data_IF_328288443630
#
_entry.id   IF_328288443630
#
_cell.length_a   1.000
_cell.length_b   1.000
_cell.length_c   1.000
_cell.angle_alpha   90.00
_cell.angle_beta   90.00
_cell.angle_gamma   90.00
#
_symmetry.space_group_name_H-M   'P 1'
#
loop_
_entity.id
_entity.type
_entity.pdbx_description
1 polymer ?
#
# COMPACT_ATOMS: atom_id res chain seq x y z
N UNK A 1 -43.99 -28.61 -36.24
CA UNK A 1 -44.29 -26.85 -36.39
C UNK A 1 -42.88 -26.00 -36.65
N UNK A 2 -43.07 -25.55 -37.99
CA UNK A 2 -42.18 -25.22 -38.92
C UNK A 2 -41.96 -23.29 -38.84
N UNK A 3 -41.27 -22.66 -38.24
CA UNK A 3 -40.92 -21.23 -38.46
C UNK A 3 -39.90 -21.02 -38.64
N UNK A 4 -38.61 -20.08 -39.43
CA UNK A 4 -39.09 -19.62 -40.64
C UNK A 4 -37.45 -18.68 -41.20
N UNK A 5 -37.28 -18.95 -42.33
CA UNK A 5 -35.88 -17.78 -43.12
C UNK A 5 -36.70 -16.74 -42.89
N UNK A 6 -35.30 -15.38 -42.95
CA UNK A 6 -35.16 -14.29 -43.70
C UNK A 6 -34.32 -13.24 -43.14
N UNK A 7 -33.68 -12.37 -43.36
CA UNK A 7 -32.33 -12.48 -44.19
C UNK A 7 -31.52 -11.32 -43.50
N UNK A 8 -29.88 -11.62 -43.85
CA UNK A 8 -29.40 -10.16 -44.18
C UNK A 8 -28.23 -9.98 -42.50
N UNK A 9 -27.51 -11.04 -42.46
CA UNK A 9 -26.34 -10.50 -41.85
C UNK A 9 -25.49 -9.43 -42.91
N UNK A 10 -24.65 -8.37 -42.90
CA UNK A 10 -24.02 -7.58 -43.17
C UNK A 10 -22.70 -8.07 -42.70
N UNK A 11 -21.44 -8.56 -43.76
CA UNK A 11 -20.08 -8.92 -43.34
C UNK A 11 -19.25 -8.09 -42.20
N UNK A 12 -19.21 -8.83 -41.30
CA UNK A 12 -18.43 -8.43 -40.19
C UNK A 12 -16.95 -8.68 -40.66
N UNK A 13 -16.37 -7.55 -41.41
CA UNK A 13 -15.68 -7.16 -41.52
C UNK A 13 -14.25 -7.86 -40.33
N UNK A 14 -13.56 -8.94 -40.50
CA UNK A 14 -12.10 -9.11 -39.73
C UNK A 14 -11.11 -8.09 -38.88
N UNK A 15 -12.04 -7.19 -38.44
CA UNK A 15 -10.94 -6.21 -38.15
C UNK A 15 -9.49 -6.91 -37.37
N UNK A 16 -8.21 -7.01 -38.20
CA UNK A 16 -7.13 -6.90 -37.48
C UNK A 16 -6.46 -6.79 -36.86
N UNK A 17 -6.09 -7.51 -35.31
CA UNK A 17 -5.51 -7.27 -34.45
C UNK A 17 -5.06 -5.96 -33.73
N UNK A 18 -5.50 -5.50 -32.69
CA UNK A 18 -4.48 -4.75 -31.62
C UNK A 18 -4.77 -5.20 -30.19
N UNK A 19 -4.09 -6.56 -30.12
CA UNK A 19 -4.14 -7.18 -28.68
C UNK A 19 -2.56 -6.52 -28.04
N UNK A 20 -2.31 -5.38 -28.28
CA UNK A 20 -1.35 -4.68 -27.72
C UNK A 20 -1.88 -3.51 -26.21
N UNK A 21 -3.11 -3.98 -25.77
CA UNK A 21 -3.38 -2.93 -24.84
C UNK A 21 -2.31 -2.76 -24.34
N UNK A 22 -1.47 -1.43 -24.46
CA UNK A 22 -0.40 -0.97 -23.67
C UNK A 22 -1.34 -0.10 -22.30
N UNK A 23 -1.17 -0.95 -21.39
CA UNK A 23 -1.30 -0.71 -19.93
C UNK A 23 -0.39 0.52 -19.65
N UNK A 24 -0.34 1.83 -19.88
CA UNK A 24 0.55 2.82 -19.40
C UNK A 24 -0.23 3.00 -17.80
N UNK A 25 0.82 2.53 -16.96
CA UNK A 25 0.98 2.40 -15.67
C UNK A 25 1.48 3.97 -15.22
N UNK A 26 0.61 5.21 -15.79
CA UNK A 26 0.84 6.36 -15.17
C UNK A 26 0.70 6.34 -13.93
N UNK A 27 1.64 6.10 -12.84
CA UNK A 27 1.91 6.46 -11.72
C UNK A 27 2.02 7.93 -11.62
N UNK A 28 0.55 8.69 -11.15
CA UNK A 28 0.22 9.91 -11.10
C UNK A 28 1.07 10.69 -10.24
N UNK A 29 2.02 11.21 -10.91
CA UNK A 29 2.72 12.27 -9.81
C UNK A 29 2.22 12.59 -8.87
N UNK A 30 2.13 13.09 -7.92
CA UNK A 30 1.38 12.94 -6.28
C UNK A 30 0.31 11.96 -5.90
N UNK A 31 0.60 10.48 -6.23
CA UNK A 31 -0.33 10.13 -4.87
C UNK A 31 0.32 9.66 -3.87
N UNK A 32 -0.24 10.56 -2.93
CA UNK A 32 -0.10 10.37 -1.19
C UNK A 32 0.34 8.64 -0.68
N UNK A 33 1.56 8.04 -0.80
CA UNK A 33 1.25 6.73 -0.32
C UNK A 33 1.60 6.70 1.27
N UNK A 34 1.07 6.09 1.97
CA UNK A 34 1.05 5.96 3.46
C UNK A 34 0.96 4.76 3.80
N UNK A 35 2.03 4.40 4.68
CA UNK A 35 2.12 3.71 5.61
C UNK A 35 1.97 3.74 6.75
N UNK A 36 0.96 3.26 7.83
CA UNK A 36 0.96 2.84 9.30
C UNK A 36 0.96 1.71 9.48
N UNK A 37 1.89 1.41 10.90
CA UNK A 37 2.31 0.51 11.72
C UNK A 37 1.98 1.05 13.27
N UNK A 38 1.07 -0.05 13.63
CA UNK A 38 0.76 0.31 14.82
C UNK A 38 0.05 -0.95 16.12
N UNK A 39 -0.09 -1.11 16.75
CA UNK A 39 -1.24 -2.31 18.01
C UNK A 39 -2.06 -1.73 18.06
N UNK A 40 -3.15 -2.59 18.82
CA UNK A 40 -3.98 -2.52 19.77
C UNK A 40 -4.74 -1.25 20.73
N UNK A 41 -3.49 -0.89 20.82
CA UNK A 41 -3.03 0.12 21.65
C UNK A 41 -3.34 1.62 20.74
N UNK A 42 -2.77 1.49 19.74
CA UNK A 42 -3.05 2.90 18.44
C UNK A 42 -4.27 2.72 18.22
N UNK A 43 -5.21 2.24 18.02
CA UNK A 43 -6.60 2.04 17.62
C UNK A 43 -7.24 3.19 17.32
N UNK A 44 -7.46 4.23 18.48
CA UNK A 44 -7.85 4.85 18.51
C UNK A 44 -7.14 6.30 17.82
N UNK A 45 -6.03 6.30 17.83
CA UNK A 45 -5.19 7.38 16.96
C UNK A 45 -5.41 6.87 15.82
N UNK A 46 -5.66 5.96 15.33
CA UNK A 46 -5.25 5.63 13.92
C UNK A 46 -6.96 6.28 13.48
N UNK A 47 -8.00 6.14 13.92
CA UNK A 47 -9.26 6.54 13.89
C UNK A 47 -8.97 7.74 13.75
N UNK A 48 -8.72 9.13 14.41
CA UNK A 48 -8.08 10.13 14.17
C UNK A 48 -7.90 10.73 13.06
N UNK A 49 -6.12 9.44 12.66
CA UNK A 49 -5.29 10.00 11.70
C UNK A 49 -5.78 9.56 10.57
N UNK A 50 -6.84 8.53 10.51
CA UNK A 50 -7.72 8.16 9.02
C UNK A 50 -8.50 9.43 8.39
N UNK A 51 -9.24 9.88 9.69
CA UNK A 51 -10.08 11.15 9.06
C UNK A 51 -9.11 12.03 8.46
N UNK A 52 -8.08 12.54 8.65
CA UNK A 52 -7.62 13.84 8.21
C UNK A 52 -6.41 12.71 6.43
N UNK A 53 -6.75 11.94 6.77
CA UNK A 53 -6.33 11.32 4.69
C UNK A 53 -7.06 11.84 3.81
N UNK A 54 -6.33 12.53 3.00
CA UNK A 54 -6.79 12.89 1.78
C UNK A 54 -7.59 11.88 0.77
N UNK A 55 -8.64 11.90 0.31
CA UNK A 55 -9.35 10.98 -0.13
C UNK A 55 -9.24 10.14 -1.39
N UNK A 56 -7.70 10.28 -2.16
CA UNK A 56 -6.40 9.89 -2.95
C UNK A 56 -5.48 9.16 -2.53
N UNK A 57 -5.68 9.35 -1.13
CA UNK A 57 -4.17 8.68 -0.40
C UNK A 57 -4.42 6.99 -0.43
N UNK A 58 -3.02 6.45 -1.18
CA UNK A 58 -3.14 4.47 -0.92
C UNK A 58 -2.12 4.11 -0.47
N UNK A 59 -2.35 3.35 0.09
CA UNK A 59 -1.50 2.65 1.30
C UNK A 59 -1.86 2.04 2.15
N UNK A 60 -1.13 1.41 3.27
CA UNK A 60 -1.19 -0.06 4.06
C UNK A 60 -1.44 0.84 5.40
N UNK A 61 -2.51 0.08 6.21
CA UNK A 61 -2.26 -0.11 7.85
C UNK A 61 -2.23 -1.11 8.31
N UNK A 62 -0.83 -1.63 9.44
CA UNK A 62 -0.77 -2.71 9.87
C UNK A 62 -1.22 -2.45 11.54
N UNK A 63 -1.55 -3.37 12.07
CA UNK A 63 -2.16 -3.56 13.44
C UNK A 63 -1.55 -4.96 13.90
N UNK A 64 -0.55 -4.95 14.82
CA UNK A 64 -0.34 -6.37 15.49
C UNK A 64 -0.81 -6.39 16.75
N UNK A 65 -1.99 -7.17 16.46
CA UNK A 65 -2.46 -8.17 17.53
C UNK A 65 -1.73 -9.27 18.64
N UNK A 66 -2.15 -9.45 19.39
CA UNK A 66 -1.51 -10.92 20.59
C UNK A 66 -2.40 -11.97 19.94
N UNK A 67 -3.58 -11.78 19.96
CA UNK A 67 -4.76 -12.84 19.43
C UNK A 67 -5.63 -12.31 18.65
N UNK A 68 -6.35 -13.17 17.80
CA UNK A 68 -7.15 -12.94 17.17
C UNK A 68 -8.86 -12.10 17.66
N UNK A 69 -8.84 -12.77 18.86
CA UNK A 69 -10.09 -11.78 19.81
C UNK A 69 -9.94 -10.16 20.07
N UNK A 70 -8.96 -9.63 19.95
CA UNK A 70 -8.14 -8.02 19.90
C UNK A 70 -8.58 -7.54 18.26
N UNK A 71 -9.09 -8.12 17.13
CA UNK A 71 -9.38 -7.65 15.70
C UNK A 71 -10.19 -6.58 16.14
N UNK A 72 -10.65 -5.87 15.78
CA UNK A 72 -11.75 -4.97 15.59
C UNK A 72 -11.84 -4.38 14.38
N UNK A 73 -12.89 -4.85 13.57
CA UNK A 73 -13.40 -4.07 12.28
C UNK A 73 -13.60 -2.56 12.43
N UNK A 74 -12.99 -1.71 11.35
CA UNK A 74 -12.75 -0.26 11.77
C UNK A 74 -14.32 -0.09 10.40
N UNK A 75 -14.54 1.12 10.83
CA UNK A 75 -16.03 1.60 10.06
C UNK A 75 -15.47 1.86 8.95
N UNK A 76 -16.69 1.04 8.02
CA UNK A 76 -17.03 1.71 6.70
C UNK A 76 -16.51 2.47 6.22
N UNK A 77 -15.64 2.86 5.43
CA UNK A 77 -15.54 4.56 5.04
C UNK A 77 -14.50 5.29 5.79
N UNK A 78 -14.24 4.75 7.11
CA UNK A 78 -13.12 5.44 7.60
C UNK A 78 -11.87 5.58 7.34
N UNK A 79 -11.31 4.96 6.00
CA UNK A 79 -10.10 4.95 5.27
C UNK A 79 -10.45 4.99 3.69
N UNK A 80 -9.61 5.91 3.17
CA UNK A 80 -10.10 6.23 1.77
C UNK A 80 -9.65 4.97 0.95
N UNK A 81 -10.53 4.71 0.11
CA UNK A 81 -10.55 3.65 -0.63
C UNK A 81 -9.43 2.76 -1.35
N UNK A 82 -7.90 3.59 -1.48
CA UNK A 82 -7.10 2.71 -1.38
C UNK A 82 -6.39 2.70 -0.68
N UNK A 83 -6.21 2.65 0.62
CA UNK A 83 -5.87 2.37 1.63
C UNK A 83 -6.34 0.72 2.47
N UNK A 84 -5.92 0.31 2.75
CA UNK A 84 -6.18 -1.69 3.02
C UNK A 84 -5.57 -1.42 5.04
N UNK A 85 -6.40 -2.02 5.52
CA UNK A 85 -6.12 -2.32 6.65
C UNK A 85 -6.08 -3.94 6.80
N UNK A 86 -4.80 -4.26 7.27
CA UNK A 86 -4.25 -5.52 7.82
C UNK A 86 -4.09 -5.86 9.11
N UNK A 87 -4.59 -6.84 9.78
CA UNK A 87 -4.15 -7.30 11.14
C UNK A 87 -3.27 -8.49 11.37
N UNK A 88 -2.48 -8.03 11.74
CA UNK A 88 -1.20 -9.32 11.96
C UNK A 88 -1.29 -9.88 13.44
N UNK A 89 -1.69 -11.30 13.28
CA UNK A 89 -1.14 -11.85 14.84
C UNK A 89 -0.04 -12.53 15.43
N UNK A 90 0.27 -12.14 16.40
CA UNK A 90 1.77 -11.69 16.80
C UNK A 90 1.92 -13.99 16.99
N UNK A 91 2.95 -14.29 15.61
CA UNK A 91 3.02 -15.74 15.00
C UNK A 91 3.23 -16.34 16.40
N UNK A 92 3.96 -16.24 17.63
CA UNK A 92 4.24 -16.89 18.44
C UNK A 92 3.74 -15.89 19.71
N UNK A 93 3.28 -16.16 21.46
CA UNK A 93 3.54 -15.64 22.19
C UNK A 93 4.65 -15.11 23.13
N UNK A 94 5.85 -15.91 22.45
CA UNK A 94 7.15 -15.49 22.48
C UNK A 94 7.52 -14.66 21.80
N UNK A 95 7.06 -14.57 20.69
CA UNK A 95 7.40 -13.39 19.75
C UNK A 95 7.60 -11.99 20.27
N UNK A 96 8.38 -11.23 20.06
CA UNK A 96 8.65 -9.68 20.58
C UNK A 96 7.71 -9.24 20.19
N UNK A 97 6.95 -8.39 20.81
CA UNK A 97 6.26 -7.26 20.61
C UNK A 97 6.26 -5.96 19.46
N UNK A 98 5.20 -5.86 18.26
CA UNK A 98 5.54 -5.28 16.86
C UNK A 98 6.84 -6.17 16.42
N UNK A 99 7.25 -7.22 16.48
CA UNK A 99 8.39 -7.63 15.75
C UNK A 99 7.35 -8.23 14.16
N UNK A 100 6.04 -8.87 14.20
CA UNK A 100 5.44 -9.21 12.94
C UNK A 100 5.17 -8.12 12.51
N UNK A 101 4.55 -7.48 12.86
CA UNK A 101 4.05 -5.88 12.33
C UNK A 101 5.07 -4.95 11.35
N UNK A 102 6.17 -4.78 12.21
CA UNK A 102 7.29 -4.02 11.25
C UNK A 102 8.13 -4.94 10.26
N UNK A 103 8.29 -6.49 10.23
CA UNK A 103 8.36 -7.39 9.30
C UNK A 103 7.18 -7.15 8.15
N UNK A 104 5.96 -6.99 8.25
CA UNK A 104 5.06 -7.05 7.39
C UNK A 104 4.97 -5.61 6.83
N UNK A 105 5.32 -4.63 7.44
CA UNK A 105 5.66 -3.28 6.82
C UNK A 105 7.17 -3.49 5.96
N UNK A 106 8.07 -3.73 6.31
CA UNK A 106 9.38 -3.73 5.70
C UNK A 106 9.14 -4.77 4.46
N UNK A 107 8.44 -5.89 4.74
CA UNK A 107 8.07 -6.73 2.75
C UNK A 107 7.36 -5.98 2.27
N UNK A 108 6.52 -5.07 2.24
CA UNK A 108 5.10 -4.61 1.94
C UNK A 108 6.43 -3.19 0.92
N UNK A 109 6.74 -2.65 1.95
CA UNK A 109 8.69 -1.81 1.42
C UNK A 109 8.84 -2.22 0.53
N UNK A 110 9.35 -3.59 0.56
CA UNK A 110 10.39 -4.07 -0.32
C UNK A 110 9.67 -4.10 -1.62
N UNK A 111 8.70 -4.88 -1.66
CA UNK A 111 7.61 -4.92 -2.84
C UNK A 111 7.18 -3.80 -4.04
N UNK A 112 6.72 -2.91 -2.94
CA UNK A 112 6.09 -1.57 -3.37
C UNK A 112 7.30 -0.30 -3.83
N UNK A 113 8.08 -0.38 -2.92
CA UNK A 113 9.28 0.70 -2.98
C UNK A 113 10.37 0.47 -3.72
N UNK A 114 11.07 -0.59 -2.88
CA UNK A 114 12.67 -1.13 -3.41
C UNK A 114 12.61 -1.30 -4.21
N UNK A 115 11.63 -2.51 -4.92
CA UNK A 115 11.70 -2.86 -6.28
C UNK A 115 11.49 -2.13 -6.95
N UNK A 116 11.00 -0.93 -7.32
CA UNK A 116 11.30 0.52 -8.34
C UNK A 116 11.12 1.68 -7.35
N UNK A 117 12.69 1.91 -6.99
CA UNK A 117 13.03 3.13 -6.42
C UNK A 117 12.69 4.33 -7.55
N UNK A 118 13.06 4.10 -8.43
CA UNK A 118 12.95 5.07 -9.78
C UNK A 118 11.26 5.67 -10.28
N UNK A 119 10.40 4.69 -9.32
CA UNK A 119 8.87 5.18 -9.55
C UNK A 119 8.53 6.65 -9.15
N UNK A 120 9.28 7.44 -8.32
CA UNK A 120 8.85 8.69 -7.97
C UNK A 120 8.10 8.22 -7.13
N UNK A 121 7.55 7.38 -6.66
CA UNK A 121 6.71 7.08 -5.20
C UNK A 121 7.22 7.56 -3.56
N UNK A 122 7.23 8.38 -3.48
CA UNK A 122 7.16 9.22 -1.75
C UNK A 122 5.78 8.34 -0.87
N UNK A 123 6.75 7.31 0.24
CA UNK A 123 5.48 6.81 1.11
C UNK A 123 5.81 7.62 2.66
N UNK A 124 4.39 8.35 3.22
CA UNK A 124 4.48 8.90 4.48
C UNK A 124 4.20 7.73 5.21
N UNK A 125 5.38 7.54 6.52
CA UNK A 125 5.42 6.39 7.58
C UNK A 125 4.72 7.52 8.59
N UNK A 126 3.62 6.46 9.10
CA UNK A 126 2.84 6.46 10.68
C UNK A 126 3.58 5.77 11.49
N UNK A 127 4.39 5.96 12.33
CA UNK A 127 5.12 5.06 13.68
C UNK A 127 4.41 4.88 14.97
N UNK A 128 2.95 4.06 14.26
CA UNK A 128 2.29 4.03 16.47
C UNK A 128 3.47 3.30 16.56
N UNK A 129 3.36 2.12 17.83
CA UNK A 129 4.00 1.12 18.84
C UNK A 129 4.53 2.58 20.01
N UNK A 130 4.61 3.30 20.02
CA UNK A 130 5.10 4.34 20.70
C UNK A 130 5.64 4.02 22.26
N UNK A 131 4.60 3.05 22.80
CA UNK A 131 4.85 2.27 24.21
C UNK A 131 6.41 1.21 23.47
N UNK A 132 6.94 0.70 22.41
CA UNK A 132 7.61 -0.37 22.16
C UNK A 132 9.08 0.67 21.50
N UNK A 133 10.32 0.41 22.42
CA UNK A 133 11.24 0.98 22.07
C UNK A 133 11.91 0.59 20.69
N UNK A 134 11.92 -0.77 20.98
CA UNK A 134 12.44 -1.80 19.38
C UNK A 134 11.95 -1.58 18.21
N UNK A 135 10.48 -1.73 18.43
CA UNK A 135 9.97 -1.26 17.19
C UNK A 135 9.99 0.15 16.40
N UNK A 136 9.81 0.89 17.33
CA UNK A 136 9.88 2.57 16.88
C UNK A 136 11.67 2.34 16.24
N UNK A 137 12.44 1.80 17.38
CA UNK A 137 13.85 2.24 16.89
C UNK A 137 14.07 1.14 15.23
N UNK A 138 13.34 0.24 15.06
CA UNK A 138 13.57 -0.39 13.65
C UNK A 138 12.83 0.15 12.33
N UNK A 139 11.20 0.82 12.95
CA UNK A 139 10.68 1.45 12.34
C UNK A 139 11.38 2.87 11.71
N UNK A 140 12.13 3.73 12.39
CA UNK A 140 13.15 4.67 12.47
C UNK A 140 14.32 4.16 11.17
N UNK A 141 14.97 2.99 11.28
CA UNK A 141 15.59 2.77 10.87
C UNK A 141 15.39 2.43 9.74
N UNK A 142 13.89 1.55 8.95
CA UNK A 142 13.61 1.81 7.63
C UNK A 142 13.24 3.44 7.48
N UNK A 143 12.97 3.87 8.04
CA UNK A 143 12.75 5.10 7.02
C UNK A 143 13.74 6.11 6.93
N UNK A 144 15.29 6.29 7.50
CA UNK A 144 16.13 6.19 7.20
C UNK A 144 16.84 6.08 6.27
N UNK A 145 16.66 4.64 5.47
CA UNK A 145 17.24 3.76 4.48
C UNK A 145 16.67 3.95 3.09
N UNK A 146 14.93 4.19 3.47
CA UNK A 146 13.93 4.55 2.45
C UNK A 146 14.58 6.24 1.97
N UNK A 147 14.77 7.10 3.01
CA UNK A 147 15.05 8.24 2.50
C UNK A 147 16.09 8.35 1.61
N UNK A 148 17.31 7.54 2.28
CA UNK A 148 18.63 7.57 1.14
C UNK A 148 18.37 7.06 0.13
N UNK A 149 17.72 6.07 0.02
CA UNK A 149 17.30 5.29 -1.45
C UNK A 149 16.24 6.45 -2.09
N UNK A 150 15.24 6.89 -1.49
CA UNK A 150 14.90 8.48 -2.43
C UNK A 150 16.24 9.20 -3.20
N UNK A 151 16.69 9.85 -1.75
CA UNK A 151 17.62 10.67 -2.38
C UNK A 151 18.66 10.37 -3.38
N UNK A 152 18.82 9.52 -3.60
CA UNK A 152 19.79 8.83 -4.82
C UNK A 152 19.27 8.34 -5.89
N UNK A 153 17.62 8.35 -5.95
CA UNK A 153 17.06 8.09 -7.28
C UNK A 153 16.74 9.31 -7.78
N UNK A 154 16.38 10.27 -6.75
CA UNK A 154 16.47 11.63 -7.22
C UNK A 154 17.44 11.97 -7.66
N UNK A 155 18.66 11.73 -7.35
CA UNK A 155 20.22 12.86 -7.61
C UNK A 155 19.97 11.90 -9.29
N UNK A 156 20.10 10.84 -9.55
CA UNK A 156 20.34 10.14 -10.76
C UNK A 156 18.89 10.56 -11.90
N UNK A 157 18.15 10.31 -11.35
CA UNK A 157 16.99 11.51 -12.52
C UNK A 157 17.37 13.05 -12.78
N UNK A 158 18.22 14.02 -12.08
CA UNK A 158 18.46 15.24 -12.32
C UNK A 158 19.49 14.76 -13.14
N UNK A 159 20.57 14.22 -13.02
CA UNK A 159 21.79 13.82 -14.25
C UNK A 159 21.38 13.48 -15.84
N UNK A 160 20.26 12.49 -15.61
CA UNK A 160 19.58 12.20 -17.04
C UNK A 160 19.32 13.39 -17.59
N UNK A 161 18.47 14.61 -17.11
CA UNK A 161 17.41 15.54 -17.46
C UNK A 161 18.82 16.85 -17.97
N UNK A 162 19.97 16.44 -17.56
CA UNK A 162 20.93 17.53 -17.81
C UNK A 162 22.05 17.45 -19.55
#
# INVERSE_FOLDING_TARGET
MSWGVFPGEPENEVGSGDESGDFIFVCPTNLECVLAVGDVEDVPALRDWASMLPRKTYGRVIVEVESPVQIEPFERGLFPAGVSVTWVVRATNAARPGATAVRAADGWLDEWLRGDPMSGRYVQLWPGLGGNEWATSELRRIADELAETFAAATAFRGELND
#
